data_IF_433741214130
#
_entry.id   IF_433741214130
#
_cell.length_a   1.000
_cell.length_b   1.000
_cell.length_c   1.000
_cell.angle_alpha   90.00
_cell.angle_beta   90.00
_cell.angle_gamma   90.00
#
_symmetry.space_group_name_H-M   'P 1'
#
loop_
_entity.id
_entity.type
_entity.pdbx_description
1 polymer ?
#
# COMPACT_ATOMS: atom_id res chain seq x y z
N UNK A 1 14.34 -6.01 -4.55
CA UNK A 1 12.73 -6.49 -4.35
C UNK A 1 12.07 -6.30 -5.19
N UNK A 2 10.59 -7.11 -4.98
CA UNK A 2 9.65 -6.76 -6.57
C UNK A 2 8.55 -7.30 -5.63
N UNK A 3 8.09 -5.84 -6.90
CA UNK A 3 6.48 -5.64 -5.26
C UNK A 3 5.49 -5.54 -6.43
N UNK A 4 4.44 -5.75 -5.86
CA UNK A 4 2.90 -5.70 -6.80
C UNK A 4 1.78 -5.69 -5.86
N UNK A 5 0.66 -4.43 -6.92
CA UNK A 5 -0.12 -3.90 -6.40
C UNK A 5 -1.10 -4.54 -6.52
N UNK A 6 -2.30 -4.60 -5.85
CA UNK A 6 -3.70 -4.82 -5.80
C UNK A 6 -4.70 -4.06 -5.50
N UNK A 7 -5.60 -3.52 -6.54
CA UNK A 7 -6.51 -2.64 -6.36
C UNK A 7 -7.84 -3.56 -5.88
N UNK A 8 -8.51 -3.82 -4.97
CA UNK A 8 -9.91 -4.19 -4.84
C UNK A 8 -10.99 -3.02 -3.79
N UNK A 9 -11.77 -3.14 -4.93
CA UNK A 9 -13.19 -1.81 -4.98
C UNK A 9 -12.98 -0.62 -4.90
N UNK A 10 -11.74 -0.21 -5.45
CA UNK A 10 -11.17 1.15 -5.59
C UNK A 10 -11.46 1.33 -7.37
N UNK A 11 -12.60 2.81 -7.17
CA UNK A 11 -12.51 3.30 -8.45
C UNK A 11 -11.60 4.99 -8.54
N UNK A 12 -10.02 4.58 -7.94
CA UNK A 12 -9.37 5.81 -8.92
C UNK A 12 -8.66 5.43 -10.55
N UNK A 13 -8.54 7.17 -11.17
CA UNK A 13 -7.90 6.93 -12.49
C UNK A 13 -6.70 6.29 -12.26
N UNK A 14 -6.37 6.09 -13.40
CA UNK A 14 -4.76 5.15 -13.45
C UNK A 14 -3.49 6.18 -13.38
N UNK A 15 -3.67 7.43 -13.55
CA UNK A 15 -2.57 8.65 -12.92
C UNK A 15 -2.21 8.61 -11.54
N UNK A 16 -3.71 8.18 -10.83
CA UNK A 16 -3.87 8.60 -9.27
C UNK A 16 -3.42 7.39 -9.02
N UNK A 17 -3.10 6.34 -9.27
CA UNK A 17 -2.82 5.07 -8.88
C UNK A 17 -1.24 4.87 -9.20
N UNK A 18 -0.75 5.28 -10.05
CA UNK A 18 0.53 5.15 -10.40
C UNK A 18 1.00 5.91 -9.64
N UNK A 19 0.50 7.95 -9.26
CA UNK A 19 1.54 7.87 -7.96
C UNK A 19 1.31 7.23 -6.71
N UNK A 20 -0.20 6.41 -6.36
CA UNK A 20 -0.03 6.08 -5.04
C UNK A 20 0.84 5.22 -4.74
N UNK A 21 1.17 4.09 -6.23
CA UNK A 21 2.03 3.09 -6.51
C UNK A 21 3.57 3.53 -6.11
N UNK A 22 3.84 4.79 -7.07
CA UNK A 22 5.37 5.15 -6.84
C UNK A 22 5.26 5.46 -5.48
N UNK A 23 4.91 6.13 -4.69
CA UNK A 23 5.31 6.42 -3.14
C UNK A 23 5.22 5.31 -2.33
N UNK A 24 4.29 4.11 -2.55
CA UNK A 24 4.80 2.82 -2.17
C UNK A 24 5.77 2.54 -2.10
N UNK A 25 6.05 2.26 -3.16
CA UNK A 25 7.63 1.81 -3.79
C UNK A 25 8.62 2.43 -2.58
N UNK A 26 8.83 3.60 -2.89
CA UNK A 26 9.62 4.06 -1.71
C UNK A 26 9.79 3.95 -0.36
N UNK A 27 8.50 3.87 -0.07
CA UNK A 27 7.92 3.58 1.55
C UNK A 27 8.29 1.79 1.72
N UNK A 28 8.11 1.29 1.13
CA UNK A 28 8.54 0.12 1.44
C UNK A 28 10.04 -0.38 1.24
N UNK A 29 10.76 0.14 0.15
CA UNK A 29 11.90 0.32 0.13
C UNK A 29 12.72 0.36 1.62
N UNK A 30 11.86 1.47 2.10
CA UNK A 30 12.82 1.50 3.46
C UNK A 30 12.17 0.54 4.64
N UNK A 31 10.73 0.18 4.25
CA UNK A 31 10.11 -0.51 5.72
C UNK A 31 10.20 -2.03 5.66
N UNK A 32 11.08 -2.24 4.80
CA UNK A 32 11.02 -3.74 4.63
C UNK A 32 12.89 -4.04 4.95
N UNK A 33 12.82 -4.49 5.60
CA UNK A 33 14.22 -5.10 6.41
C UNK A 33 14.57 -5.66 4.87
N UNK A 34 16.52 -6.11 4.95
CA UNK A 34 17.39 -6.69 3.91
C UNK A 34 16.61 -8.28 4.61
N UNK A 35 16.37 -8.67 3.15
CA UNK A 35 15.67 -10.16 3.12
C UNK A 35 14.32 -10.36 2.93
N UNK A 36 13.57 -9.39 2.93
CA UNK A 36 12.47 -9.09 1.74
C UNK A 36 12.57 -9.08 -0.09
N UNK A 37 12.45 -10.21 -0.30
CA UNK A 37 12.64 -10.15 -1.49
C UNK A 37 11.54 -9.85 -2.73
N UNK A 38 10.18 -9.97 -2.12
CA UNK A 38 8.78 -9.91 -2.53
C UNK A 38 7.84 -9.37 -1.56
N UNK A 39 7.35 -8.37 -2.32
CA UNK A 39 5.97 -7.90 -1.17
C UNK A 39 4.62 -7.74 -1.82
N UNK A 40 3.51 -7.54 -1.48
CA UNK A 40 2.30 -7.48 -2.39
C UNK A 40 1.36 -6.44 -1.21
N UNK A 41 0.94 -5.79 -1.97
CA UNK A 41 0.24 -4.24 -1.40
C UNK A 41 -1.00 -4.29 -1.65
N UNK A 42 -2.01 -4.47 -1.11
CA UNK A 42 -3.44 -4.91 -1.00
C UNK A 42 -4.00 -3.88 -0.76
N UNK A 43 -4.82 -3.10 -1.49
CA UNK A 43 -5.10 -1.69 -1.57
C UNK A 43 -7.09 -2.05 -1.59
N UNK A 44 -7.57 -1.46 -0.43
CA UNK A 44 -9.09 -1.71 -0.13
C UNK A 44 -10.06 -0.22 0.39
N UNK A 45 -10.51 -0.38 -0.57
CA UNK A 45 -11.55 1.06 -0.30
C UNK A 45 -12.45 0.96 0.86
N UNK A 46 -12.30 1.61 1.67
CA UNK A 46 -13.42 1.56 2.75
C UNK A 46 -13.54 3.09 2.90
N UNK A 47 -15.44 3.35 2.81
CA UNK A 47 -16.02 4.39 3.02
C UNK A 47 -15.88 4.75 4.55
N UNK A 48 -15.65 6.55 4.68
CA UNK A 48 -15.67 7.56 3.58
C UNK A 48 -14.31 7.58 3.06
N UNK A 49 -14.97 7.96 1.77
CA UNK A 49 -14.18 7.74 -0.10
C UNK A 49 -13.10 8.68 0.01
N UNK A 50 -12.50 9.20 1.72
CA UNK A 50 -11.26 9.85 1.31
C UNK A 50 -10.05 9.51 2.16
N UNK A 51 -10.03 8.11 2.45
CA UNK A 51 -9.20 7.45 3.57
C UNK A 51 -8.94 6.06 2.39
N UNK A 52 -7.86 5.64 2.28
CA UNK A 52 -7.42 3.91 1.37
C UNK A 52 -6.57 3.79 2.70
N UNK A 53 -7.52 2.20 2.51
CA UNK A 53 -6.74 1.51 3.30
C UNK A 53 -6.26 0.09 2.83
N UNK A 54 -5.40 -0.63 3.57
CA UNK A 54 -5.34 -1.51 3.35
C UNK A 54 -3.96 -2.51 3.89
N UNK A 55 -3.23 -3.64 3.05
CA UNK A 55 -2.08 -4.61 3.81
C UNK A 55 -0.93 -4.68 3.05
N UNK A 56 0.04 -5.03 3.68
CA UNK A 56 0.85 -5.56 2.86
C UNK A 56 1.42 -6.89 3.01
N UNK A 57 1.50 -7.99 2.41
CA UNK A 57 1.89 -9.06 2.42
C UNK A 57 3.46 -9.69 2.49
N UNK A 58 3.75 -10.62 2.42
CA UNK A 58 4.60 -11.56 1.87
C UNK A 58 3.69 -12.28 0.85
N UNK A 59 5.14 -13.32 0.52
CA UNK A 59 4.98 -14.59 -0.49
C UNK A 59 3.92 -15.15 -0.24
N UNK A 60 3.99 -15.73 1.18
CA UNK A 60 3.09 -16.83 1.64
C UNK A 60 1.94 -16.22 2.22
N UNK A 61 1.92 -14.62 1.89
CA UNK A 61 0.10 -14.54 2.06
C UNK A 61 0.36 -13.77 3.17
N UNK A 62 1.61 -14.00 4.13
CA UNK A 62 1.50 -13.19 5.39
C UNK A 62 0.91 -11.88 5.58
N UNK A 63 0.13 -11.39 6.09
CA UNK A 63 -0.04 -9.82 6.66
C UNK A 63 1.13 -9.38 7.52
N UNK A 64 2.22 -8.33 6.93
CA UNK A 64 3.16 -7.95 7.67
C UNK A 64 2.56 -6.41 8.21
N UNK A 65 2.01 -5.94 7.18
CA UNK A 65 1.82 -4.61 8.06
C UNK A 65 0.19 -4.31 7.88
N UNK A 66 -0.35 -3.61 8.44
CA UNK A 66 -1.81 -2.45 7.80
C UNK A 66 -1.05 -1.19 7.08
N UNK A 67 -1.99 -0.59 6.64
CA UNK A 67 -1.99 1.08 6.28
C UNK A 67 -3.08 1.66 6.65
N UNK A 68 -2.77 3.09 6.45
CA UNK A 68 -4.23 3.62 6.35
C UNK A 68 -3.93 4.72 5.63
N UNK A 69 -4.18 5.46 4.32
CA UNK A 69 -3.50 6.43 3.38
C UNK A 69 -4.67 7.20 3.57
N UNK A 70 -4.25 8.78 4.08
CA UNK A 70 -4.96 9.75 3.66
C UNK A 70 -4.92 10.63 2.65
N UNK A 71 -6.14 10.67 1.80
CA UNK A 71 -6.22 11.84 0.91
C UNK A 71 -6.12 13.13 1.64
N UNK A 72 -4.51 13.98 1.78
CA UNK A 72 -4.37 15.49 1.95
C UNK A 72 -3.75 15.81 0.90
N UNK A 73 -3.12 17.02 0.14
CA UNK A 73 -2.65 17.77 -0.35
C UNK A 73 -1.29 16.98 -0.92
N UNK A 74 -0.31 15.96 0.52
CA UNK A 74 0.10 14.76 -0.32
C UNK A 74 -0.38 13.45 0.27
N UNK A 75 -0.48 12.37 -0.16
CA UNK A 75 -1.21 11.39 0.61
C UNK A 75 0.13 11.07 1.98
N UNK A 76 -0.23 11.08 2.74
CA UNK A 76 0.44 10.81 4.03
C UNK A 76 -0.02 8.98 4.61
N UNK A 77 0.78 7.88 5.06
CA UNK A 77 0.61 6.91 4.97
C UNK A 77 0.98 5.67 6.26
N UNK A 78 0.15 5.97 7.45
CA UNK A 78 0.73 5.51 8.52
C UNK A 78 0.32 3.98 8.54
N UNK A 79 1.45 3.36 8.96
CA UNK A 79 1.52 1.82 8.75
C UNK A 79 1.88 1.44 10.55
N UNK A 80 1.17 0.07 9.94
CA UNK A 80 0.95 -0.35 11.55
C UNK A 80 1.97 -1.83 11.66
N UNK A 81 2.43 -2.63 11.72
CA UNK A 81 2.70 -4.19 11.85
C UNK A 81 2.13 -4.49 12.94
N UNK A 82 1.71 -6.16 11.84
CA UNK A 82 0.82 -6.71 12.46
C UNK A 82 1.61 -7.76 13.53
#
# INVERSE_FOLDING_TARGET
MKISFQWHHIKFQDDQKKSIEERFKDDLKSLLAEGTNEACVLFEEYLPAIKLNGFITDLSGSKLFSFNCHQSNNFTTDYTKI
#
